data_IF_650903248977
#
_entry.id   IF_650903248977
#
_cell.length_a   1.000
_cell.length_b   1.000
_cell.length_c   1.000
_cell.angle_alpha   90.00
_cell.angle_beta   90.00
_cell.angle_gamma   90.00
#
_symmetry.space_group_name_H-M   'P 1'
#
loop_
_entity.id
_entity.type
_entity.pdbx_description
1 polymer ?
#
# COMPACT_ATOMS: atom_id res chain seq x y z
N UNK A 1 -55.26 -12.07 8.53
CA UNK A 1 -54.07 -13.10 8.42
C UNK A 1 -53.05 -12.86 7.70
N UNK A 2 -52.12 -12.03 7.69
CA UNK A 2 -51.25 -11.38 6.76
C UNK A 2 -49.64 -12.08 7.28
N UNK A 3 -49.69 -12.89 6.17
CA UNK A 3 -47.98 -14.21 6.69
C UNK A 3 -47.10 -13.22 6.37
N UNK A 4 -46.34 -12.62 6.73
CA UNK A 4 -45.20 -12.02 6.23
C UNK A 4 -43.81 -13.06 5.57
N UNK A 5 -43.86 -12.94 4.64
CA UNK A 5 -42.67 -13.39 3.91
C UNK A 5 -40.89 -12.90 4.61
N UNK A 6 -40.27 -13.59 5.22
CA UNK A 6 -38.96 -13.09 5.29
C UNK A 6 -38.44 -13.36 3.97
N UNK A 7 -37.20 -12.67 3.51
CA UNK A 7 -36.58 -13.17 2.08
C UNK A 7 -35.51 -13.66 2.77
N UNK A 8 -35.19 -14.49 1.61
CA UNK A 8 -34.37 -15.90 2.12
C UNK A 8 -32.69 -15.37 1.92
N UNK A 9 -31.81 -14.94 3.27
CA UNK A 9 -30.33 -14.98 2.96
C UNK A 9 -29.76 -15.70 2.05
N UNK A 10 -28.98 -14.94 1.28
CA UNK A 10 -28.18 -15.53 0.28
C UNK A 10 -27.12 -16.42 1.00
N UNK A 11 -26.79 -17.49 1.52
CA UNK A 11 -25.68 -17.85 2.16
C UNK A 11 -24.29 -18.26 1.03
N UNK A 12 -23.73 -16.97 1.62
CA UNK A 12 -21.78 -16.88 1.16
C UNK A 12 -21.53 -18.27 1.68
N UNK A 13 -20.77 -18.81 0.58
CA UNK A 13 -20.34 -19.93 1.19
C UNK A 13 -18.82 -19.67 1.81
N UNK A 14 -18.72 -19.83 3.51
CA UNK A 14 -17.85 -20.00 4.14
C UNK A 14 -16.88 -21.75 3.96
N UNK A 15 -15.78 -21.49 3.41
CA UNK A 15 -15.06 -22.71 2.83
C UNK A 15 -14.34 -23.15 4.06
N UNK A 16 -14.62 -23.82 4.94
CA UNK A 16 -14.07 -24.12 6.09
C UNK A 16 -13.09 -25.15 5.80
N UNK A 17 -12.07 -24.67 5.83
CA UNK A 17 -10.50 -25.29 5.58
C UNK A 17 -10.51 -26.80 6.67
N UNK A 18 -10.42 -27.86 6.54
CA UNK A 18 -10.46 -28.96 7.23
C UNK A 18 -9.22 -28.84 8.14
N UNK A 19 -9.29 -28.77 9.23
CA UNK A 19 -7.80 -29.40 9.88
C UNK A 19 -7.90 -30.91 9.96
N UNK A 20 -6.82 -31.10 9.09
CA UNK A 20 -6.16 -32.61 9.34
C UNK A 20 -5.26 -32.55 10.35
N UNK A 21 -5.55 -33.33 11.80
CA UNK A 21 -5.47 -33.78 13.06
C UNK A 21 -4.01 -34.83 12.52
N UNK A 22 -2.61 -34.66 12.28
CA UNK A 22 -1.98 -35.10 12.30
C UNK A 22 -1.38 -35.56 13.73
N UNK A 23 -1.71 -36.40 15.02
CA UNK A 23 -0.93 -36.35 15.81
C UNK A 23 1.19 -36.81 15.92
N UNK A 24 1.30 -35.71 16.13
CA UNK A 24 2.58 -35.33 15.96
C UNK A 24 2.71 -34.63 17.64
N UNK A 25 3.91 -35.51 18.33
CA UNK A 25 4.58 -34.88 19.79
C UNK A 25 4.10 -33.02 19.86
N UNK A 26 3.37 -32.79 20.82
CA UNK A 26 3.11 -31.20 20.99
C UNK A 26 4.11 -30.43 21.10
N UNK A 27 4.00 -29.80 19.85
CA UNK A 27 5.42 -28.54 19.81
C UNK A 27 3.82 -27.75 19.50
N UNK A 28 3.86 -27.17 20.75
CA UNK A 28 2.79 -25.62 21.22
C UNK A 28 3.25 -24.56 20.28
N UNK A 29 2.98 -24.64 19.39
CA UNK A 29 3.11 -23.26 18.42
C UNK A 29 2.30 -22.38 18.96
N UNK A 30 3.89 -21.27 19.63
CA UNK A 30 3.09 -19.66 20.36
C UNK A 30 2.53 -19.22 19.12
N UNK A 31 1.52 -18.84 19.11
CA UNK A 31 0.76 -17.98 18.60
C UNK A 31 0.59 -16.50 19.03
N UNK A 32 1.04 -15.31 18.68
CA UNK A 32 1.91 -14.46 18.85
C UNK A 32 0.28 -13.53 18.20
N UNK A 33 -0.37 -12.86 19.14
CA UNK A 33 -1.52 -11.94 18.87
C UNK A 33 -1.04 -10.71 18.87
N UNK A 34 -1.07 -9.75 18.01
CA UNK A 34 -1.11 -8.27 17.98
C UNK A 34 -2.27 -7.66 17.38
N UNK A 35 -2.96 -6.63 17.77
CA UNK A 35 -3.28 -5.27 17.35
C UNK A 35 -3.18 -4.34 17.24
N UNK A 36 -3.81 -4.05 15.85
CA UNK A 36 -3.75 -1.86 16.00
C UNK A 36 -4.88 -1.56 15.84
N UNK A 37 -5.43 -0.51 16.64
CA UNK A 37 -6.45 0.60 16.40
C UNK A 37 -5.87 1.72 15.53
N UNK A 38 -6.82 2.15 14.63
CA UNK A 38 -6.53 3.11 14.22
C UNK A 38 -7.81 3.97 13.65
N UNK A 39 -8.29 5.15 14.42
CA UNK A 39 -9.06 5.85 14.47
C UNK A 39 -9.22 7.12 14.13
N UNK A 40 -9.97 8.04 13.07
CA UNK A 40 -9.58 9.40 12.73
C UNK A 40 -10.43 9.94 12.58
N UNK A 41 -10.27 11.10 12.65
CA UNK A 41 -11.21 12.27 11.95
C UNK A 41 -10.55 13.39 11.36
N UNK A 42 -11.59 13.60 9.94
CA UNK A 42 -11.05 14.51 8.96
C UNK A 42 -11.98 15.50 8.38
N UNK A 43 -11.73 16.98 8.16
CA UNK A 43 -12.83 17.83 7.57
C UNK A 43 -12.89 17.18 5.92
N UNK A 44 -12.08 16.99 4.95
CA UNK A 44 -12.50 16.75 3.92
C UNK A 44 -11.72 15.60 3.79
N UNK A 45 -12.11 14.97 2.44
CA UNK A 45 -11.65 13.63 1.77
C UNK A 45 -10.49 13.84 1.05
N UNK A 46 -9.54 13.46 1.37
CA UNK A 46 -8.13 13.48 0.53
C UNK A 46 -7.87 12.85 -0.63
N UNK A 47 -7.38 13.79 -2.19
CA UNK A 47 -7.50 13.12 -3.65
C UNK A 47 -7.00 11.75 -3.41
N UNK A 48 -7.03 11.06 -3.80
CA UNK A 48 -6.76 9.95 -4.30
C UNK A 48 -6.65 8.65 -2.49
N UNK A 49 -7.07 9.75 -1.52
CA UNK A 49 -6.98 9.18 -0.18
C UNK A 49 -7.84 7.76 -0.14
N UNK A 50 -7.49 7.35 1.13
CA UNK A 50 -8.45 6.04 1.73
C UNK A 50 -9.04 6.28 2.21
N UNK A 51 -9.32 7.62 3.40
CA UNK A 51 -10.38 7.85 4.09
C UNK A 51 -11.43 9.08 3.89
N UNK A 52 -12.78 8.41 4.17
CA UNK A 52 -13.86 9.79 4.34
C UNK A 52 -13.85 10.40 4.82
N UNK A 53 -14.51 11.67 4.43
CA UNK A 53 -14.89 12.86 5.53
C UNK A 53 -15.17 12.84 6.81
N UNK A 54 -15.34 13.54 7.86
CA UNK A 54 -16.00 12.73 9.51
C UNK A 54 -14.68 12.05 10.03
N UNK A 55 -15.38 10.91 10.89
CA UNK A 55 -14.95 9.76 11.76
C UNK A 55 -15.17 8.86 10.82
N UNK A 56 -14.06 8.10 10.72
CA UNK A 56 -13.86 6.98 10.09
C UNK A 56 -12.67 6.28 10.52
N UNK A 57 -13.26 4.54 11.21
CA UNK A 57 -11.76 3.47 10.75
C UNK A 57 -10.92 3.47 10.48
N UNK A 58 -9.72 3.77 10.48
CA UNK A 58 -8.82 3.84 9.44
C UNK A 58 -7.72 1.73 9.74
N UNK A 59 -6.78 1.84 9.45
CA UNK A 59 -6.28 1.11 8.81
C UNK A 59 -5.58 -0.01 10.26
N UNK A 60 -6.80 -0.55 11.01
CA UNK A 60 -7.47 -1.81 11.71
C UNK A 60 -6.44 -2.89 11.85
N UNK A 61 -5.30 -3.38 12.57
CA UNK A 61 -4.65 -4.38 11.79
C UNK A 61 -5.42 -5.24 12.95
N UNK A 62 -5.40 -6.88 12.79
CA UNK A 62 -5.17 -8.27 13.72
C UNK A 62 -4.25 -9.30 13.17
N UNK A 63 -2.84 -8.96 13.88
CA UNK A 63 -2.02 -9.90 13.43
C UNK A 63 -1.59 -10.94 14.07
N UNK A 64 -1.88 -12.05 13.64
CA UNK A 64 -1.16 -13.74 13.70
C UNK A 64 -0.14 -13.82 13.21
N UNK A 65 0.89 -14.19 14.09
CA UNK A 65 2.17 -14.87 13.60
C UNK A 65 2.47 -15.80 14.57
N UNK A 66 3.50 -17.08 13.78
CA UNK A 66 3.91 -18.30 14.57
C UNK A 66 5.70 -18.73 14.09
N UNK A 67 6.30 -19.17 14.69
CA UNK A 67 6.83 -19.73 14.24
C UNK A 67 6.60 -21.28 13.95
N UNK A 68 6.53 -22.12 12.99
CA UNK A 68 5.62 -23.20 12.52
C UNK A 68 6.48 -24.48 12.63
N UNK A 69 7.53 -24.62 12.94
CA UNK A 69 8.92 -25.18 13.20
C UNK A 69 10.19 -24.34 12.71
N UNK A 70 11.25 -25.25 13.13
CA UNK A 70 12.72 -24.56 12.67
C UNK A 70 13.21 -24.26 11.42
N UNK A 71 12.43 -24.49 10.20
CA UNK A 71 12.22 -24.32 8.95
C UNK A 71 11.26 -23.42 8.61
N UNK A 72 10.13 -22.96 9.21
CA UNK A 72 9.41 -22.30 8.46
C UNK A 72 9.00 -20.82 9.72
N UNK A 73 8.19 -19.43 9.21
CA UNK A 73 7.12 -18.64 10.33
C UNK A 73 6.30 -18.86 9.06
N UNK A 74 5.48 -18.07 10.08
CA UNK A 74 3.89 -17.97 9.46
C UNK A 74 3.22 -16.64 9.73
N UNK A 75 2.48 -15.81 8.84
CA UNK A 75 1.79 -14.58 9.24
C UNK A 75 0.66 -14.12 8.83
N UNK A 76 -0.33 -13.81 9.27
CA UNK A 76 -1.50 -13.85 8.97
C UNK A 76 -2.08 -12.12 9.22
N UNK A 77 -2.48 -11.37 8.72
CA UNK A 77 -2.83 -9.66 8.93
C UNK A 77 -3.95 -9.80 8.15
N UNK A 78 -5.24 -9.49 9.11
CA UNK A 78 -6.56 -8.97 8.60
C UNK A 78 -6.44 -7.44 9.09
N UNK A 79 -7.34 -6.86 8.26
CA UNK A 79 -7.52 -5.17 8.52
C UNK A 79 -9.11 -5.00 8.59
N UNK A 80 -9.57 -4.16 9.75
CA UNK A 80 -10.69 -3.50 9.60
C UNK A 80 -10.19 -1.98 9.06
N UNK A 81 -11.00 -1.80 8.18
CA UNK A 81 -11.34 -0.60 7.27
C UNK A 81 -12.92 0.02 7.52
N UNK A 82 -12.88 1.40 7.29
CA UNK A 82 -14.57 1.70 6.92
C UNK A 82 -14.57 2.54 5.95
N UNK A 83 -15.39 2.65 4.81
CA UNK A 83 -15.00 3.18 3.57
C UNK A 83 -16.63 3.38 3.05
N UNK A 84 -17.11 4.21 2.73
CA UNK A 84 -18.77 4.44 2.43
C UNK A 84 -19.65 4.59 3.36
N UNK A 85 -19.14 4.53 4.38
CA UNK A 85 -19.65 3.92 6.03
C UNK A 85 -20.27 2.79 5.86
N UNK A 86 -19.55 2.10 5.58
CA UNK A 86 -19.38 0.32 5.63
C UNK A 86 -18.10 0.05 6.10
N UNK A 87 -18.04 -1.37 7.11
CA UNK A 87 -16.84 -1.65 7.51
C UNK A 87 -16.38 -2.80 6.76
N UNK A 88 -15.05 -3.01 6.34
CA UNK A 88 -14.68 -3.84 5.48
C UNK A 88 -13.68 -4.69 6.54
N UNK A 89 -13.65 -6.23 6.21
CA UNK A 89 -12.52 -6.78 6.37
C UNK A 89 -11.68 -7.72 5.34
N UNK A 90 -10.51 -7.31 5.26
CA UNK A 90 -9.84 -7.65 4.49
C UNK A 90 -8.39 -8.55 5.03
N UNK A 91 -8.19 -9.21 4.16
CA UNK A 91 -7.34 -10.30 4.27
C UNK A 91 -5.65 -9.40 3.61
N UNK A 92 -5.18 -9.21 4.47
CA UNK A 92 -3.88 -8.12 3.62
C UNK A 92 -2.97 -9.05 3.61
N UNK A 93 -2.43 -9.39 4.81
CA UNK A 93 -0.67 -10.57 4.47
C UNK A 93 -1.85 -12.30 4.81
N UNK A 94 -1.12 -13.07 4.21
CA UNK A 94 -1.08 -14.78 4.69
C UNK A 94 0.01 -15.47 3.75
N UNK A 95 1.29 -15.64 4.77
CA UNK A 95 1.87 -16.31 3.94
C UNK A 95 2.75 -16.94 4.78
N UNK A 96 3.42 -17.76 4.29
CA UNK A 96 4.43 -18.98 4.93
C UNK A 96 5.64 -18.13 4.38
N UNK A 97 7.21 -18.11 5.41
CA UNK A 97 8.62 -17.69 5.01
C UNK A 97 9.39 -18.73 5.84
N UNK A 98 10.48 -19.06 4.65
CA UNK A 98 11.69 -20.23 5.17
C UNK A 98 12.36 -19.10 6.26
N UNK A 99 13.08 -19.64 7.44
CA UNK A 99 13.76 -19.48 8.39
C UNK A 99 15.38 -19.80 8.08
N UNK A 100 15.67 -21.01 7.35
CA UNK A 100 17.00 -21.70 7.20
C UNK A 100 17.94 -21.57 5.82
N UNK A 101 17.54 -20.89 5.04
CA UNK A 101 17.96 -21.36 3.44
C UNK A 101 19.40 -20.83 3.95
N UNK A 102 20.23 -21.41 3.32
CA UNK A 102 21.66 -21.11 3.46
C UNK A 102 22.24 -19.92 2.84
N UNK A 103 23.35 -19.04 2.65
CA UNK A 103 23.76 -17.79 2.45
C UNK A 103 23.18 -16.68 2.04
N UNK A 104 21.68 -16.38 3.36
CA UNK A 104 21.33 -15.40 3.49
C UNK A 104 19.91 -15.43 2.69
N UNK A 105 19.45 -16.39 1.84
CA UNK A 105 18.18 -16.39 1.18
C UNK A 105 17.00 -16.84 1.93
N UNK A 106 15.86 -16.42 1.62
CA UNK A 106 14.85 -16.65 2.18
C UNK A 106 13.59 -16.54 1.06
N UNK A 107 12.90 -17.54 1.08
CA UNK A 107 11.26 -17.61 0.22
C UNK A 107 10.35 -17.28 1.00
N UNK A 108 8.83 -16.61 0.35
CA UNK A 108 8.06 -16.60 1.14
C UNK A 108 7.03 -16.56 -0.06
N UNK A 109 5.93 -16.87 0.51
CA UNK A 109 4.77 -17.57 -0.21
C UNK A 109 3.74 -17.37 0.22
N UNK A 110 2.58 -16.94 -0.70
CA UNK A 110 0.93 -16.27 -0.20
C UNK A 110 0.74 -15.16 -0.53
N UNK A 111 -0.25 -14.18 0.08
CA UNK A 111 -0.25 -13.19 0.17
C UNK A 111 0.59 -12.18 1.40
N UNK A 112 1.14 -11.36 0.07
CA UNK A 112 2.48 -10.96 0.62
C UNK A 112 2.98 -9.10 0.48
N UNK A 113 3.01 -7.95 1.18
CA UNK A 113 3.40 -6.76 0.64
C UNK A 113 4.72 -6.39 -0.20
N UNK A 114 4.87 -6.36 -1.32
CA UNK A 114 5.88 -6.99 -2.03
C UNK A 114 6.78 -5.53 -1.58
N UNK A 115 7.91 -5.38 -1.44
CA UNK A 115 9.20 -5.10 -1.20
C UNK A 115 9.65 -3.83 -2.15
N UNK A 116 9.06 -3.21 -2.88
CA UNK A 116 9.29 -2.09 -3.84
C UNK A 116 9.03 -0.67 -3.08
N UNK A 117 9.77 -0.33 -3.67
CA UNK A 117 10.32 1.48 -2.71
C UNK A 117 10.25 1.59 -1.08
N UNK A 118 10.55 2.31 -0.59
CA UNK A 118 10.31 2.26 1.14
C UNK A 118 9.50 2.14 2.20
N UNK A 119 8.09 2.56 1.31
CA UNK A 119 7.25 2.75 1.96
C UNK A 119 6.70 1.39 2.10
N UNK A 120 5.97 0.67 0.74
CA UNK A 120 5.45 -0.37 0.77
C UNK A 120 5.33 -1.63 1.04
N UNK A 121 6.67 -2.09 1.95
CA UNK A 121 6.71 -3.12 2.76
C UNK A 121 6.70 -2.75 4.50
N UNK A 122 5.86 -1.43 4.73
CA UNK A 122 5.47 -1.53 6.03
C UNK A 122 4.52 -1.42 6.43
N UNK A 123 3.27 -1.77 7.48
CA UNK A 123 2.48 -1.76 7.97
C UNK A 123 2.00 0.29 7.71
N UNK A 124 0.77 0.66 7.00
CA UNK A 124 0.96 2.08 7.58
C UNK A 124 0.41 2.90 8.53
N UNK A 125 0.35 2.18 9.80
CA UNK A 125 -0.02 2.57 10.93
C UNK A 125 1.64 3.00 11.86
N UNK A 126 2.99 2.41 10.96
CA UNK A 126 4.03 2.91 11.33
C UNK A 126 4.60 4.52 10.30
N UNK A 127 3.31 5.04 9.31
CA UNK A 127 4.22 6.05 8.46
C UNK A 127 3.78 7.13 9.19
N UNK A 128 4.70 8.16 9.08
CA UNK A 128 4.91 9.12 10.08
C UNK A 128 3.15 10.24 9.45
N UNK A 129 2.80 10.42 8.70
CA UNK A 129 1.52 10.63 7.98
C UNK A 129 0.13 9.71 8.37
N UNK A 130 -1.14 10.61 8.12
CA UNK A 130 -2.21 9.84 8.57
C UNK A 130 -2.60 8.69 6.89
N UNK A 131 -2.01 9.64 6.29
CA UNK A 131 -2.02 8.96 4.53
C UNK A 131 -0.69 8.70 3.97
N UNK A 132 -0.41 7.52 2.94
CA UNK A 132 0.15 7.73 2.35
C UNK A 132 0.99 8.56 1.28
N UNK A 133 1.78 9.36 0.40
CA UNK A 133 2.21 10.17 -0.07
C UNK A 133 1.69 9.86 -0.96
N UNK A 134 0.91 10.94 -2.20
CA UNK A 134 0.25 11.21 -3.21
C UNK A 134 0.74 9.97 -4.38
N UNK A 135 2.19 9.87 -4.61
CA UNK A 135 3.11 8.82 -5.57
C UNK A 135 2.34 7.75 -5.22
N UNK A 136 2.45 7.14 -4.10
CA UNK A 136 1.91 5.95 -3.56
C UNK A 136 0.44 5.23 -3.93
N UNK A 137 -0.49 6.46 -3.52
CA UNK A 137 -1.89 6.60 -3.61
C UNK A 137 -2.19 6.51 -5.08
N UNK A 138 -1.41 7.50 -6.36
CA UNK A 138 -1.51 7.24 -7.69
C UNK A 138 -1.01 5.90 -8.01
N UNK A 139 0.09 5.48 -8.16
CA UNK A 139 0.51 4.31 -8.67
C UNK A 139 0.43 2.75 -7.80
N UNK A 140 0.08 2.90 -6.61
CA UNK A 140 -0.36 1.57 -5.70
C UNK A 140 -1.24 0.92 -5.05
N UNK A 141 -1.75 2.61 -5.18
CA UNK A 141 -3.36 1.97 -4.59
C UNK A 141 -3.27 2.85 -2.51
N UNK A 142 -2.23 3.29 -2.12
CA UNK A 142 -1.78 3.67 -0.86
C UNK A 142 -0.18 2.60 -0.67
N UNK A 143 -0.75 0.88 -0.71
CA UNK A 143 0.39 0.08 -0.91
C UNK A 143 0.09 -1.40 -1.75
N UNK A 144 0.68 -2.09 -2.48
CA UNK A 144 0.87 -3.14 -3.09
C UNK A 144 1.15 -4.59 -2.50
N UNK A 145 0.17 -5.41 -2.00
CA UNK A 145 -0.10 -6.25 -1.63
C UNK A 145 -0.59 -7.12 -2.67
N UNK A 146 -0.47 -8.78 -2.92
CA UNK A 146 -0.97 -9.55 -3.39
C UNK A 146 -0.90 -11.13 -3.18
N UNK A 147 -1.07 -11.64 -4.32
CA UNK A 147 -1.04 -13.01 -4.09
C UNK A 147 0.44 -13.35 -4.80
N UNK A 148 1.24 -14.36 -4.20
CA UNK A 148 2.33 -14.68 -4.91
C UNK A 148 3.75 -14.62 -3.89
N UNK A 149 4.91 -14.89 -4.95
CA UNK A 149 5.78 -15.81 -4.61
C UNK A 149 7.20 -15.09 -4.60
N UNK A 150 8.11 -14.97 -3.02
CA UNK A 150 8.70 -13.66 -3.07
C UNK A 150 9.80 -14.67 -2.96
N UNK A 151 11.46 -14.00 -3.52
CA UNK A 151 13.02 -14.36 -3.03
C UNK A 151 13.42 -13.46 -2.90
N UNK A 152 14.43 -13.45 -1.52
CA UNK A 152 15.11 -12.29 -1.08
C UNK A 152 16.03 -12.49 -0.35
N UNK A 153 17.39 -12.06 -1.19
CA UNK A 153 18.90 -11.93 0.08
C UNK A 153 19.32 -11.19 0.49
N UNK A 154 20.00 -11.21 1.67
CA UNK A 154 21.15 -10.78 2.61
C UNK A 154 21.90 -10.85 2.03
N UNK A 155 23.15 -10.09 1.42
CA UNK A 155 24.54 -10.68 1.58
C UNK A 155 24.88 -10.71 2.69
N UNK A 156 26.10 -11.75 2.95
CA UNK A 156 26.97 -11.85 3.76
C UNK A 156 27.95 -10.41 3.42
N UNK A 157 27.75 -9.76 3.46
CA UNK A 157 28.84 -8.39 3.49
C UNK A 157 29.01 -7.02 4.69
N UNK A 158 30.14 -6.57 4.71
CA UNK A 158 30.13 -5.68 5.63
C UNK A 158 29.30 -4.58 5.79
N UNK A 159 28.86 -4.10 4.44
CA UNK A 159 27.71 -3.41 4.41
C UNK A 159 26.70 -4.16 4.01
N UNK A 160 25.07 -3.64 3.84
CA UNK A 160 23.63 -3.67 3.93
C UNK A 160 23.38 -3.54 2.30
N UNK A 161 23.54 -5.08 1.82
CA UNK A 161 23.01 -5.32 0.65
C UNK A 161 21.68 -6.22 0.74
N UNK A 162 20.61 -6.03 0.23
CA UNK A 162 19.43 -6.72 0.17
C UNK A 162 19.17 -6.75 -1.35
N UNK A 163 18.26 -7.84 -1.78
CA UNK A 163 17.80 -7.59 -3.00
C UNK A 163 16.31 -8.63 -2.92
N UNK A 164 15.58 -8.51 -3.91
CA UNK A 164 14.32 -9.08 -3.93
C UNK A 164 13.88 -9.59 -4.94
N UNK A 165 13.50 -10.55 -5.61
CA UNK A 165 12.67 -10.69 -6.60
C UNK A 165 11.22 -11.56 -6.28
N UNK A 166 10.40 -10.77 -7.39
CA UNK A 166 8.89 -11.75 -6.37
C UNK A 166 8.21 -11.50 -8.02
N UNK A 167 6.98 -12.75 -7.90
CA UNK A 167 5.84 -12.53 -9.01
C UNK A 167 4.48 -12.61 -8.02
N UNK A 168 3.51 -11.98 -8.42
CA UNK A 168 2.13 -11.55 -8.21
C UNK A 168 1.14 -12.27 -9.16
N UNK A 169 0.16 -12.59 -8.67
CA UNK A 169 -0.70 -12.43 -9.36
C UNK A 169 -1.67 -11.42 -10.49
N UNK A 170 -1.25 -10.72 -10.14
CA UNK A 170 -1.32 -8.67 -10.61
C UNK A 170 -2.76 -8.18 -10.55
N UNK A 171 -3.47 -8.91 -9.67
CA UNK A 171 -5.34 -8.51 -9.64
C UNK A 171 -5.69 -6.86 -9.27
N UNK A 172 -4.57 -6.54 -8.04
CA UNK A 172 -4.95 -5.57 -7.92
C UNK A 172 -4.93 -4.07 -8.60
N UNK A 173 -3.35 -4.51 -9.89
CA UNK A 173 -2.78 -3.30 -10.21
C UNK A 173 -3.75 -4.13 -11.91
N UNK A 174 -4.88 -4.44 -11.93
CA UNK A 174 -4.91 -4.74 -13.21
C UNK A 174 -6.08 -3.52 -14.12
N UNK A 175 -6.08 -2.87 -15.26
CA UNK A 175 -6.62 -1.92 -15.69
C UNK A 175 -7.71 -2.14 -16.35
N UNK A 176 -8.41 -3.90 -16.27
CA UNK A 176 -9.81 -4.06 -16.47
C UNK A 176 -10.28 -5.07 -17.23
N UNK A 177 -8.82 -5.70 -17.77
CA UNK A 177 -8.92 -6.97 -18.57
C UNK A 177 -10.14 -8.04 -18.30
N UNK A 178 -10.70 -8.38 -20.06
CA UNK A 178 -11.48 -9.25 -19.50
C UNK A 178 -11.19 -10.28 -19.14
N UNK A 179 -10.05 -10.80 -19.26
CA UNK A 179 -8.85 -12.43 -19.64
C UNK A 179 -7.57 -11.93 -18.69
N UNK A 180 -7.51 -11.12 -17.60
CA UNK A 180 -5.58 -11.25 -17.54
C UNK A 180 -5.29 -12.08 -17.20
N UNK A 181 -3.70 -11.88 -17.30
CA UNK A 181 -2.57 -12.94 -17.42
C UNK A 181 -2.59 -13.54 -15.42
N UNK A 182 -2.53 -14.40 -15.69
CA UNK A 182 -3.05 -15.14 -14.31
C UNK A 182 -1.54 -15.09 -13.52
N UNK A 183 -0.60 -14.73 -13.74
CA UNK A 183 0.90 -14.13 -12.92
C UNK A 183 0.86 -12.63 -13.80
N UNK A 184 0.81 -11.76 -13.64
CA UNK A 184 0.75 -10.22 -14.47
C UNK A 184 1.42 -9.53 -14.18
N UNK A 185 2.03 -9.50 -12.56
CA UNK A 185 3.18 -8.48 -12.19
C UNK A 185 4.23 -9.30 -11.36
N UNK A 186 5.68 -8.57 -12.04
CA UNK A 186 6.85 -9.05 -11.27
C UNK A 186 7.43 -7.97 -10.90
N UNK A 187 8.32 -8.06 -10.12
CA UNK A 187 9.10 -7.06 -9.49
C UNK A 187 10.58 -7.27 -9.16
N UNK A 188 11.62 -6.83 -9.28
CA UNK A 188 12.55 -6.89 -8.09
C UNK A 188 13.29 -5.56 -7.91
N UNK A 189 13.89 -5.24 -6.68
CA UNK A 189 14.11 -4.70 -5.94
C UNK A 189 15.93 -4.98 -5.06
N UNK A 190 17.04 -3.71 -4.84
CA UNK A 190 17.88 -3.90 -4.80
C UNK A 190 17.78 -2.38 -3.69
N UNK A 191 18.80 -2.54 -2.66
CA UNK A 191 18.70 -1.73 -1.58
C UNK A 191 20.26 -2.08 -0.96
N UNK A 192 20.90 -0.96 -0.82
CA UNK A 192 22.37 -0.64 -0.35
C UNK A 192 22.22 0.34 0.86
N UNK A 193 22.93 -0.25 1.81
CA UNK A 193 23.38 0.89 3.00
C UNK A 193 24.31 0.79 4.16
N UNK A 194 24.50 1.82 5.00
CA UNK A 194 25.84 1.93 6.22
C UNK A 194 25.52 2.25 6.89
N UNK A 195 26.12 2.44 7.99
CA UNK A 195 26.07 3.29 9.04
C UNK A 195 27.76 4.16 8.70
N UNK A 196 27.02 5.42 9.20
CA UNK A 196 28.97 6.42 9.29
C UNK A 196 28.85 7.49 10.75
N UNK A 197 29.44 6.07 11.68
CA UNK A 197 29.68 6.46 12.92
C UNK A 197 28.79 5.95 13.43
N UNK A 198 28.29 6.20 14.60
CA UNK A 198 27.33 5.47 15.27
C UNK A 198 26.12 6.42 15.54
N UNK A 199 26.10 7.41 14.66
CA UNK A 199 24.89 8.77 14.63
C UNK A 199 24.36 8.53 13.36
N UNK A 200 24.67 8.37 12.32
CA UNK A 200 24.27 8.54 10.75
C UNK A 200 24.11 6.93 10.62
N UNK A 201 22.76 6.55 9.97
CA UNK A 201 22.64 5.68 9.36
C UNK A 201 22.22 5.91 7.56
N UNK A 202 22.40 4.94 6.58
CA UNK A 202 21.95 5.39 5.30
C UNK A 202 21.72 4.38 4.57
N UNK A 203 20.56 4.50 3.77
CA UNK A 203 19.72 3.36 2.61
C UNK A 203 19.29 4.14 1.53
N UNK A 204 19.85 3.55 0.23
CA UNK A 204 19.29 3.74 -0.83
C UNK A 204 19.09 2.51 -1.40
N UNK A 205 17.88 2.31 -2.18
CA UNK A 205 17.02 1.87 -2.94
C UNK A 205 16.88 1.59 -4.42
N UNK A 206 16.85 0.98 -4.91
CA UNK A 206 16.22 0.65 -6.19
C UNK A 206 15.05 -0.08 -6.28
N UNK A 207 13.71 0.36 -7.59
CA UNK A 207 13.18 -0.99 -7.51
C UNK A 207 12.15 -0.66 -9.19
N UNK A 208 11.80 -1.72 -9.38
CA UNK A 208 11.05 -2.11 -10.91
C UNK A 208 10.20 -2.82 -11.02
N UNK A 209 8.97 -2.24 -11.16
CA UNK A 209 7.78 -3.47 -11.54
C UNK A 209 7.46 -3.99 -12.96
N UNK A 210 7.21 -4.64 -13.71
CA UNK A 210 6.72 -4.98 -14.64
C UNK A 210 5.17 -5.34 -14.69
N UNK A 211 3.95 -4.56 -14.88
CA UNK A 211 2.57 -5.33 -15.32
C UNK A 211 2.19 -5.85 -16.57
N UNK A 212 1.50 -6.59 -16.68
CA UNK A 212 1.62 -7.38 -17.83
C UNK A 212 0.04 -6.40 -18.20
N UNK A 213 -1.19 -6.37 -17.11
CA UNK A 213 -2.31 -6.31 -17.19
C UNK A 213 -2.32 -4.77 -17.44
N UNK A 214 -1.44 -3.54 -16.99
CA UNK A 214 -1.35 -2.58 -16.69
C UNK A 214 -1.64 -1.46 -17.19
N UNK A 215 -1.66 -1.65 -18.46
CA UNK A 215 -2.14 -1.13 -19.88
C UNK A 215 -3.89 -0.55 -20.03
N UNK A 216 -3.78 1.14 -19.99
CA UNK A 216 -5.26 1.17 -19.86
C UNK A 216 -5.73 0.89 -21.48
N UNK A 217 -7.08 -0.07 -21.99
CA UNK A 217 -7.45 0.08 -23.55
C UNK A 217 -8.96 0.20 -23.86
N UNK A 218 -9.59 0.88 -25.00
CA UNK A 218 -10.40 1.25 -25.43
C UNK A 218 -11.38 0.34 -24.76
N UNK A 219 -12.78 -0.17 -24.38
CA UNK A 219 -13.43 -0.49 -24.07
C UNK A 219 -14.87 -0.22 -25.57
N UNK A 220 -14.53 -1.10 -25.99
CA UNK A 220 -15.66 -1.07 -27.30
C UNK A 220 -17.22 -1.58 -26.88
N UNK A 221 -17.56 0.17 -26.63
CA UNK A 221 -19.12 -0.43 -26.30
C UNK A 221 -19.88 -1.12 -27.52
N UNK A 222 -20.21 -2.05 -27.09
CA UNK A 222 -21.17 -3.34 -28.13
C UNK A 222 -22.54 -2.75 -28.04
N UNK A 223 -22.76 -1.80 -28.85
CA UNK A 223 -23.86 -1.79 -28.87
C UNK A 223 -25.69 -2.14 -29.34
N UNK A 224 -25.60 -3.09 -27.69
CA UNK A 224 -26.55 -3.96 -27.14
C UNK A 224 -27.39 -3.05 -27.00
N UNK A 225 -28.62 -1.80 -27.37
CA UNK A 225 -29.57 -1.40 -26.63
C UNK A 225 -30.42 -2.32 -26.35
N UNK A 226 -29.98 -3.46 -25.12
CA UNK A 226 -31.38 -4.31 -24.94
C UNK A 226 -31.31 -4.80 -23.24
N UNK A 227 -32.14 -4.07 -22.55
CA UNK A 227 -32.44 -3.69 -21.22
C UNK A 227 -31.55 -3.10 -20.25
N UNK A 228 -32.43 -2.21 -20.02
CA UNK A 228 -32.24 -1.54 -18.14
C UNK A 228 -32.49 -2.51 -17.44
N UNK A 229 -31.02 -3.38 -16.82
CA UNK A 229 -31.07 -3.94 -15.73
C UNK A 229 -30.41 -3.31 -14.91
N UNK A 230 -30.38 -1.91 -13.98
CA UNK A 230 -30.20 -1.31 -13.11
C UNK A 230 -28.96 -2.62 -11.97
N UNK A 231 -28.24 -3.30 -12.49
CA UNK A 231 -27.15 -4.40 -11.61
C UNK A 231 -26.47 -3.23 -11.14
N UNK A 232 -26.83 -2.56 -9.94
CA UNK A 232 -25.73 -2.28 -8.80
C UNK A 232 -25.29 -3.23 -8.28
N UNK A 233 -23.96 -3.47 -9.50
CA UNK A 233 -22.70 -4.37 -8.86
C UNK A 233 -22.38 -3.52 -7.70
N UNK A 234 -22.44 -4.18 -6.71
CA UNK A 234 -21.58 -3.62 -5.82
C UNK A 234 -20.06 -4.13 -5.79
N UNK A 235 -19.26 -2.98 -6.46
CA UNK A 235 -18.17 -3.42 -6.90
C UNK A 235 -17.80 -2.68 -5.36
N UNK A 236 -16.72 -3.78 -5.05
CA UNK A 236 -15.98 -3.75 -3.80
C UNK A 236 -15.20 -3.01 -4.17
N UNK A 237 -14.85 -1.66 -3.28
CA UNK A 237 -14.06 -0.41 -3.20
C UNK A 237 -12.96 -1.24 -3.42
N UNK A 238 -12.03 -1.44 -4.74
CA UNK A 238 -11.26 -1.74 -4.93
C UNK A 238 -10.10 -0.54 -4.79
N UNK A 239 -9.25 -1.21 -4.15
CA UNK A 239 -7.85 -0.24 -3.40
C UNK A 239 -7.01 -0.45 -4.32
N UNK A 240 -7.45 -0.27 -5.68
CA UNK A 240 -6.60 -0.04 -6.85
C UNK A 240 -5.75 1.01 -6.90
N UNK A 241 -4.72 1.10 -7.84
CA UNK A 241 -4.19 2.58 -7.76
C UNK A 241 -5.05 3.17 -8.86
N UNK A 242 -5.24 4.64 -8.66
CA UNK A 242 -5.47 5.82 -9.00
C UNK A 242 -5.22 5.46 -11.07
N UNK A 243 -3.88 5.34 -11.03
CA UNK A 243 -3.01 5.52 -12.64
C UNK A 243 -2.76 4.16 -12.99
N UNK A 244 -2.65 3.37 -13.83
CA UNK A 244 -1.71 2.47 -14.32
C UNK A 244 -1.04 2.44 -15.66
N UNK A 245 -0.20 1.60 -15.69
CA UNK A 245 1.04 1.03 -16.47
C UNK A 245 1.34 0.11 -16.74
N UNK A 246 2.46 -0.29 -17.57
CA UNK A 246 3.11 -1.49 -17.83
C UNK A 246 4.31 -1.53 -16.72
N UNK A 247 4.86 -0.50 -16.72
CA UNK A 247 6.26 -0.28 -16.23
C UNK A 247 6.42 0.76 -14.91
N UNK A 248 6.93 0.44 -13.78
CA UNK A 248 6.80 1.13 -12.63
C UNK A 248 8.83 1.56 -12.00
N UNK A 249 9.10 2.16 -12.34
CA UNK A 249 10.50 2.15 -11.96
C UNK A 249 10.55 3.52 -10.67
N UNK A 250 11.46 3.08 -9.94
CA UNK A 250 11.40 3.91 -8.38
C UNK A 250 12.62 3.79 -7.63
N UNK A 251 13.24 4.84 -7.17
CA UNK A 251 14.30 4.61 -6.03
C UNK A 251 14.06 5.80 -5.12
N UNK A 252 14.63 4.98 -4.48
CA UNK A 252 14.26 5.62 -2.90
C UNK A 252 15.92 6.20 -1.73
N UNK A 253 15.58 7.08 -0.94
CA UNK A 253 16.97 7.73 -0.13
C UNK A 253 16.38 7.75 1.17
N UNK A 254 16.51 7.24 2.27
CA UNK A 254 16.60 7.96 3.30
C UNK A 254 17.67 7.77 4.36
N UNK A 255 17.76 8.73 5.47
CA UNK A 255 18.90 8.98 5.63
C UNK A 255 18.73 8.87 7.41
N UNK A 256 18.90 8.26 8.56
CA UNK A 256 18.88 8.55 10.04
C UNK A 256 19.52 8.76 10.72
N UNK A 257 19.52 9.65 11.80
CA UNK A 257 20.38 10.38 12.85
C UNK A 257 19.69 10.39 14.23
N UNK A 258 20.44 10.03 15.02
CA UNK A 258 20.45 10.13 16.40
C UNK A 258 22.09 10.29 17.01
N UNK A 259 21.65 11.34 18.02
CA UNK A 259 23.18 11.69 18.78
C UNK A 259 23.46 10.56 19.56
N UNK A 260 24.59 10.35 19.56
CA UNK A 260 25.55 9.22 20.41
C UNK A 260 24.41 8.03 20.00
N UNK A 261 24.12 7.76 18.88
CA UNK A 261 23.29 6.00 18.52
C UNK A 261 22.10 6.21 19.04
N UNK A 262 21.67 7.09 20.22
CA UNK A 262 20.39 6.90 21.03
C UNK A 262 19.23 7.57 20.77
N UNK A 263 18.97 7.07 19.82
CA UNK A 263 17.49 7.11 18.52
C UNK A 263 16.05 7.36 19.61
N UNK A 264 16.13 7.14 20.98
CA UNK A 264 15.13 7.11 21.97
C UNK A 264 14.97 8.33 22.19
N UNK A 265 15.95 9.20 22.34
CA UNK A 265 15.44 10.39 23.07
C UNK A 265 15.18 11.57 21.45
N UNK A 266 16.29 11.73 20.89
CA UNK A 266 15.92 12.75 19.92
C UNK A 266 17.06 12.01 18.84
N UNK A 267 16.04 11.76 17.37
CA UNK A 267 16.23 11.56 16.45
C UNK A 267 15.87 11.98 15.04
N UNK A 268 16.38 12.00 14.44
CA UNK A 268 15.92 12.57 12.95
C UNK A 268 15.95 11.62 11.82
N UNK A 269 14.93 11.05 10.55
CA UNK A 269 15.05 10.26 9.71
C UNK A 269 14.45 11.53 8.45
N UNK A 270 14.97 11.70 7.57
CA UNK A 270 14.69 11.82 6.16
C UNK A 270 14.54 11.18 5.11
N UNK A 271 13.64 11.02 4.27
CA UNK A 271 13.79 9.87 3.14
C UNK A 271 12.64 10.78 2.31
N UNK A 272 13.25 10.18 0.79
CA UNK A 272 12.59 10.86 -0.32
C UNK A 272 12.12 9.75 -1.51
N UNK A 273 11.71 9.69 -2.61
CA UNK A 273 10.86 8.46 -3.34
C UNK A 273 10.67 9.79 -4.51
N UNK A 274 11.51 8.93 -5.71
CA UNK A 274 11.29 9.05 -6.80
C UNK A 274 10.23 7.86 -7.88
N UNK A 275 9.26 7.98 -8.19
CA UNK A 275 8.88 7.21 -8.90
C UNK A 275 8.76 7.70 -10.49
N UNK A 276 8.55 6.83 -11.68
CA UNK A 276 8.15 7.26 -12.80
C UNK A 276 7.69 5.71 -13.22
N UNK A 277 6.41 6.06 -14.01
CA UNK A 277 4.96 4.81 -14.12
C UNK A 277 5.21 4.83 -16.18
N UNK A 278 5.83 4.04 -16.66
CA UNK A 278 5.35 4.25 -18.17
C UNK A 278 4.28 3.13 -18.72
N UNK A 279 4.06 3.48 -20.04
CA UNK A 279 3.54 2.59 -21.02
C UNK A 279 1.75 2.38 -20.44
N UNK A 280 1.40 3.24 -20.24
CA UNK A 280 -0.10 3.63 -19.54
C UNK A 280 -0.92 2.92 -20.75
N UNK A 281 -0.89 3.33 -21.64
CA UNK A 281 -2.06 2.96 -22.52
C UNK A 281 -1.55 1.85 -23.52
N UNK A 282 -2.45 1.28 -24.24
CA UNK A 282 -2.37 0.22 -25.73
C UNK A 282 -2.19 1.68 -26.88
N UNK A 283 -1.37 0.90 -27.58
CA UNK A 283 -0.95 1.46 -29.02
C UNK A 283 -1.92 2.25 -29.17
N UNK A 284 -3.47 1.76 -29.53
CA UNK A 284 -4.93 2.76 -29.79
C UNK A 284 -5.45 4.10 -29.54
N UNK A 285 -5.02 3.79 -27.95
CA UNK A 285 -5.28 4.68 -27.35
C UNK A 285 -4.10 6.27 -27.46
N UNK A 286 -2.76 5.53 -27.21
CA UNK A 286 -1.74 6.00 -27.38
C UNK A 286 -1.52 7.30 -28.55
N UNK A 287 -2.43 6.85 -29.52
CA UNK A 287 -2.74 7.91 -30.86
C UNK A 287 -3.02 9.04 -30.80
N UNK A 288 -4.59 8.74 -29.41
CA UNK A 288 -5.51 9.86 -29.04
C UNK A 288 -4.32 11.09 -28.47
N UNK A 289 -4.76 12.16 -29.53
CA UNK A 289 -3.69 13.49 -28.60
C UNK A 289 -4.15 14.10 -27.37
N UNK A 290 -2.95 14.24 -26.37
CA UNK A 290 -3.04 14.25 -24.82
C UNK A 290 -2.94 12.81 -24.04
N UNK A 291 -2.64 11.64 -24.54
CA UNK A 291 -2.51 10.50 -24.08
C UNK A 291 -1.69 10.60 -23.63
N UNK A 292 -0.91 11.00 -22.73
CA UNK A 292 0.37 11.22 -22.08
C UNK A 292 0.97 9.55 -21.80
N UNK A 293 1.88 8.74 -22.29
CA UNK A 293 2.33 7.56 -21.94
C UNK A 293 3.03 7.29 -20.72
N UNK A 294 3.59 8.48 -19.88
CA UNK A 294 4.35 8.64 -19.15
C UNK A 294 3.32 9.19 -17.75
N UNK A 295 3.31 8.75 -16.61
CA UNK A 295 3.32 9.61 -14.90
C UNK A 295 4.46 9.51 -14.64
N UNK A 296 4.61 10.25 -13.54
CA UNK A 296 5.93 10.61 -12.54
C UNK A 296 5.42 11.06 -11.32
N UNK A 297 6.04 10.95 -10.10
CA UNK A 297 5.95 11.17 -9.08
C UNK A 297 6.89 11.51 -8.40
N UNK A 298 7.20 12.17 -6.89
CA UNK A 298 7.95 12.13 -5.92
C UNK A 298 7.74 13.02 -4.92
N UNK A 299 8.13 12.25 -3.38
CA UNK A 299 7.73 13.06 -2.17
C UNK A 299 9.19 13.10 -1.52
N UNK A 300 9.55 14.12 -0.58
CA UNK A 300 10.41 13.92 0.38
C UNK A 300 9.97 14.49 1.59
N UNK A 301 10.19 13.40 2.65
CA UNK A 301 9.37 13.88 4.33
C UNK A 301 10.69 13.90 5.31
N UNK A 302 10.61 14.51 6.75
CA UNK A 302 11.31 14.80 7.07
C UNK A 302 10.71 14.43 8.68
N UNK A 303 10.49 13.38 9.41
CA UNK A 303 10.45 13.22 10.85
C UNK A 303 11.33 13.58 11.97
N UNK A 304 10.98 14.33 12.71
CA UNK A 304 12.09 14.61 14.51
C UNK A 304 11.42 14.43 15.27
N UNK A 305 11.94 13.51 16.09
CA UNK A 305 11.66 13.57 17.47
C UNK A 305 12.56 14.43 18.23
N UNK A 306 11.93 15.14 18.69
CA UNK A 306 12.73 16.29 19.61
C UNK A 306 12.46 16.23 21.11
N UNK A 307 11.55 15.45 21.71
CA UNK A 307 11.45 14.84 22.59
C UNK A 307 11.26 13.19 22.54
N UNK A 308 10.70 12.68 23.69
CA UNK A 308 10.97 11.34 23.93
C UNK A 308 9.30 11.14 23.47
N UNK A 309 8.81 11.62 23.55
CA UNK A 309 7.43 11.73 23.34
C UNK A 309 6.64 12.58 22.23
N UNK A 310 7.34 13.60 21.31
CA UNK A 310 7.27 14.20 20.61
C UNK A 310 7.68 13.99 19.40
N UNK A 311 7.19 13.87 18.22
CA UNK A 311 7.62 13.90 16.99
C UNK A 311 6.87 14.92 15.98
N UNK A 312 7.74 15.83 15.06
CA UNK A 312 7.31 16.59 14.05
C UNK A 312 7.46 15.82 13.04
N UNK A 313 6.70 16.27 11.90
CA UNK A 313 6.96 15.60 10.73
C UNK A 313 6.46 16.88 9.66
N UNK A 314 7.15 16.68 8.50
CA UNK A 314 6.57 17.43 7.30
C UNK A 314 7.02 16.56 6.08
N UNK A 315 6.16 16.89 4.93
CA UNK A 315 6.11 16.38 3.77
C UNK A 315 5.91 17.01 2.65
N UNK A 316 6.45 16.78 2.12
CA UNK A 316 5.99 17.43 0.15
C UNK A 316 6.11 16.32 -0.99
N UNK A 317 5.05 16.66 -1.62
CA UNK A 317 5.19 15.55 -3.02
C UNK A 317 4.39 16.51 -4.11
N UNK A 318 4.52 15.26 -5.29
CA UNK A 318 4.00 16.05 -6.67
C UNK A 318 3.92 14.80 -7.60
N UNK A 319 2.37 14.96 -8.02
CA UNK A 319 2.27 13.75 -9.12
C UNK A 319 1.92 14.38 -9.71
N UNK A 320 2.80 14.09 -11.17
CA UNK A 320 2.45 14.67 -12.85
C UNK A 320 1.55 13.80 -13.50
N UNK A 321 0.86 13.81 -14.05
CA UNK A 321 -0.25 12.96 -14.80
C UNK A 321 -1.29 13.27 -15.49
N UNK A 322 -1.69 12.66 -16.71
CA UNK A 322 -2.83 13.04 -17.19
C UNK A 322 -4.01 12.50 -16.78
N UNK A 323 -5.25 12.59 -16.76
CA UNK A 323 -6.03 12.35 -16.81
C UNK A 323 -7.47 11.91 -18.37
N UNK A 324 -8.12 10.93 -18.24
CA UNK A 324 -9.10 11.55 -19.14
C UNK A 324 -9.58 9.93 -19.58
N UNK A 325 -10.45 9.85 -20.82
CA UNK A 325 -11.69 8.88 -21.33
C UNK A 325 -10.81 8.67 -22.61
N UNK A 326 -10.97 7.60 -23.59
CA UNK A 326 -11.34 8.05 -24.88
C UNK A 326 -12.57 6.81 -24.62
N UNK A 327 -13.10 7.39 -26.12
CA UNK A 327 -14.60 7.11 -26.52
C UNK A 327 -14.39 6.45 -28.12
N UNK A 328 -15.02 5.29 -28.61
CA UNK A 328 -14.95 4.71 -29.78
C UNK A 328 -16.12 5.21 -30.53
N UNK A 329 -15.86 6.07 -31.45
CA UNK A 329 -17.53 6.02 -32.45
C UNK A 329 -17.17 5.67 -33.82
N UNK A 330 -17.35 3.95 -34.12
CA UNK A 330 -16.90 3.58 -35.17
C UNK A 330 -15.54 3.04 -34.98
N UNK A 331 -14.92 3.92 -36.77
CA UNK A 331 -13.40 3.46 -36.62
C UNK A 331 -12.76 4.69 -36.50
N UNK A 332 -13.04 5.73 -35.65
CA UNK A 332 -12.66 7.10 -35.09
C UNK A 332 -12.93 6.88 -33.09
N UNK A 333 -11.78 6.83 -32.64
CA UNK A 333 -11.05 7.64 -31.28
C UNK A 333 -11.13 9.04 -30.96
N UNK A 334 -11.78 9.07 -30.28
CA UNK A 334 -11.90 10.79 -29.45
C UNK A 334 -11.12 10.69 -27.95
N UNK A 335 -10.55 11.46 -27.53
CA UNK A 335 -10.36 11.31 -26.08
C UNK A 335 -10.21 12.66 -25.44
N UNK A 336 -10.56 12.86 -24.45
CA UNK A 336 -10.45 14.11 -23.53
C UNK A 336 -9.34 14.16 -22.35
N UNK A 337 -8.56 14.24 -22.66
CA UNK A 337 -7.28 14.58 -21.63
C UNK A 337 -7.34 15.48 -20.47
N UNK A 338 -7.28 15.31 -19.31
CA UNK A 338 -6.64 16.68 -18.74
C UNK A 338 -5.05 17.16 -17.85
N UNK A 339 -5.37 17.80 -17.08
CA UNK A 339 -3.84 17.52 -16.66
C UNK A 339 -4.59 16.95 -14.84
N UNK A 340 -3.99 15.74 -14.91
CA UNK A 340 -3.96 14.98 -13.27
C UNK A 340 -3.15 15.21 -12.51
N UNK A 341 -2.21 16.87 -12.53
CA UNK A 341 -1.46 16.78 -11.35
C UNK A 341 -1.51 16.76 -10.23
N UNK A 342 -1.43 16.73 -8.99
CA UNK A 342 -1.42 17.00 -7.86
C UNK A 342 -0.17 17.40 -6.96
N UNK A 343 0.01 18.29 -5.64
CA UNK A 343 0.90 18.74 -5.00
C UNK A 343 -0.04 18.46 -3.63
N UNK A 344 0.89 18.38 -3.10
CA UNK A 344 0.47 18.38 -1.32
C UNK A 344 1.52 18.50 -0.65
N UNK A 345 1.11 19.16 0.76
CA UNK A 345 2.16 19.50 1.91
C UNK A 345 1.51 19.16 2.76
N UNK A 346 2.41 18.06 3.89
CA UNK A 346 1.70 17.89 5.10
C UNK A 346 2.52 18.30 6.39
N UNK A 347 2.10 18.57 7.03
CA UNK A 347 2.81 18.82 8.26
C UNK A 347 2.02 18.12 9.99
N UNK A 348 2.54 17.40 10.75
CA UNK A 348 2.20 16.40 11.85
C UNK A 348 2.85 16.75 12.90
N UNK A 349 2.47 16.66 13.81
CA UNK A 349 2.35 16.25 15.42
C UNK A 349 2.10 15.55 16.20
N UNK A 350 3.07 14.60 16.28
CA UNK A 350 2.55 13.18 17.38
C UNK A 350 2.79 13.99 18.47
N UNK A 351 2.17 13.27 19.31
CA UNK A 351 1.98 13.01 20.79
C UNK A 351 2.12 11.15 21.02
N UNK A 352 3.25 10.52 21.48
CA UNK A 352 3.31 9.39 22.25
C UNK A 352 2.92 9.17 23.35
N UNK A 353 2.01 9.17 23.72
CA UNK A 353 1.39 8.61 25.56
C UNK A 353 1.94 7.56 26.21
N UNK A 354 2.59 6.57 25.05
CA UNK A 354 3.54 5.30 25.84
C UNK A 354 3.69 4.97 24.55
N UNK A 355 4.46 3.49 24.60
CA UNK A 355 5.00 3.15 23.28
C UNK A 355 3.99 2.32 22.89
N UNK A 356 2.91 2.70 23.28
CA UNK A 356 1.69 1.22 22.21
C UNK A 356 0.70 2.59 22.08
N UNK A 357 0.58 4.06 22.37
CA UNK A 357 -0.35 4.80 21.46
C UNK A 357 0.14 6.25 21.46
N UNK A 358 -0.39 6.21 20.31
CA UNK A 358 -0.24 7.81 19.66
C UNK A 358 -1.33 8.61 19.24
N UNK A 359 -0.93 9.74 19.52
CA UNK A 359 -2.12 10.89 19.06
C UNK A 359 -1.37 11.73 17.89
N UNK A 360 -2.00 12.05 16.87
CA UNK A 360 -1.67 12.42 15.52
C UNK A 360 -2.46 13.94 15.30
N UNK A 361 -1.83 15.05 15.42
CA UNK A 361 -2.78 16.11 14.59
C UNK A 361 -2.22 16.29 13.33
N UNK A 362 -2.76 16.41 12.39
CA UNK A 362 -1.95 16.68 10.63
C UNK A 362 -3.00 18.41 10.23
N UNK A 363 -2.04 18.79 9.34
CA UNK A 363 -2.67 19.91 8.08
C UNK A 363 -1.96 19.32 7.22
N UNK A 364 -3.06 19.03 6.11
CA UNK A 364 -2.61 19.04 4.65
C UNK A 364 -3.04 20.01 3.82
N UNK A 365 -2.25 20.87 3.08
CA UNK A 365 -2.63 21.02 1.67
C UNK A 365 -2.58 20.36 0.72
N UNK A 366 -3.54 20.63 -0.57
CA UNK A 366 -3.52 20.37 -1.67
C UNK A 366 -3.68 20.71 -2.37
N UNK A 367 -3.15 20.91 -3.83
CA UNK A 367 -3.35 21.49 -5.12
C UNK A 367 -3.55 20.86 -6.02
N UNK A 368 -4.42 20.35 -6.68
CA UNK A 368 -5.43 19.26 -7.55
C UNK A 368 -5.82 20.35 -8.77
N UNK A 369 -6.37 19.47 -9.90
CA UNK A 369 -6.95 20.30 -10.95
C UNK A 369 -8.27 21.06 -10.12
N UNK A 370 -9.07 20.63 -9.72
CA UNK A 370 -9.89 20.53 -8.78
C UNK A 370 -10.13 22.14 -8.01
N UNK A 371 -8.79 22.35 -7.28
CA UNK A 371 -8.54 23.78 -7.03
C UNK A 371 -7.45 23.11 -5.69
N UNK A 372 -7.51 24.15 -4.90
CA UNK A 372 -6.42 24.21 -3.24
C UNK A 372 -7.43 23.93 -2.14
N UNK A 373 -7.24 22.85 -1.70
CA UNK A 373 -7.77 22.73 -0.46
C UNK A 373 -6.91 22.43 1.15
N UNK A 374 -7.41 23.05 1.90
CA UNK A 374 -6.49 22.84 3.15
C UNK A 374 -7.50 21.53 4.24
N UNK A 375 -6.50 20.52 4.18
CA UNK A 375 -7.20 19.66 5.27
C UNK A 375 -6.63 19.64 6.76
N UNK A 376 -7.94 18.84 7.62
CA UNK A 376 -7.51 18.97 9.10
C UNK A 376 -7.87 17.92 9.51
N UNK A 377 -7.03 17.11 10.16
CA UNK A 377 -6.87 15.47 10.72
C UNK A 377 -6.28 15.67 12.03
N UNK A 378 -6.91 14.52 12.61
CA UNK A 378 -6.43 14.09 13.98
C UNK A 378 -7.01 12.73 14.18
N UNK A 379 -5.84 11.65 14.30
CA UNK A 379 -5.76 10.41 14.34
C UNK A 379 -5.11 10.11 15.97
N UNK A 380 -5.82 8.82 15.78
CA UNK A 380 -5.81 7.98 17.36
C UNK A 380 -4.85 6.89 16.78
N UNK A 381 -3.63 6.44 17.20
CA UNK A 381 -3.08 4.77 17.00
C UNK A 381 -3.15 4.15 18.52
N UNK A 382 -3.45 2.61 18.89
CA UNK A 382 -3.13 2.15 19.70
C UNK A 382 -3.05 0.64 19.23
N UNK A 383 -1.76 0.46 19.82
CA UNK A 383 -1.22 -1.08 19.37
C UNK A 383 -1.31 -2.13 21.24
N UNK A 384 -1.76 -3.20 20.74
CA UNK A 384 -1.54 -4.52 21.63
C UNK A 384 -1.36 -5.51 21.60
N UNK A 385 -0.77 -6.71 22.67
CA UNK A 385 -0.35 -8.00 22.27
C UNK A 385 0.77 -7.97 21.98
N UNK A 386 1.28 -9.29 21.20
CA UNK A 386 2.31 -9.14 20.32
C UNK A 386 2.83 -8.37 19.35
N UNK A 387 2.92 -7.13 19.23
CA UNK A 387 3.52 -6.14 18.63
C UNK A 387 4.95 -6.46 17.71
N UNK A 388 5.03 -6.60 16.96
CA UNK A 388 6.27 -6.84 16.14
C UNK A 388 7.16 -5.78 16.31
N UNK A 389 8.60 -5.03 16.68
CA UNK A 389 9.34 -4.25 16.92
C UNK A 389 9.30 -3.95 15.66
N UNK A 390 9.33 -2.33 15.75
CA UNK A 390 9.32 -1.33 14.10
C UNK A 390 10.20 -1.70 13.43
N UNK A 391 10.51 -2.32 12.12
CA UNK A 391 11.88 -2.37 11.34
C UNK A 391 12.32 -1.28 11.11
N UNK A 392 13.45 -1.15 11.57
CA UNK A 392 14.49 0.22 11.07
C UNK A 392 14.83 0.38 10.05
#
# INVERSE_FOLDING_TARGET
>A
MDVVRIPAVKKSGLFLCGAMLISSSEVKANIDIGVVLDGSYQNESRHWGSRDKGFSLGHSELVLSSNIDHHFKGQLVTVLASHGGETELELEEAWIETLSLPLGFKLKAGRLLSHIGYLNNKHMHEDAFIERPAVYRAFLGGHYFDDGVQMSWLAPSDFYLQTSIEAFSGKPLDAGYSDPVSVGVYTANVQIGADLGVEHSWRWGVSALYNANGRQFVHSESSDHSAHDHHHDHAGHSHGPAITGRHLYGTDFTWKWAPEGNYRQTNLRASSEFWYLDNRFDPQMASVPGAEQAAQGWYTEVAYQFQPSWTMSTRYGEVRTVEGEVHAHGDHLHGEFSRGDLKEWDVALDWHASHFGRIRGQVTYEDNVDGDETLFSLQYVMSFGAHHAHAF
#
